data_IF_386699152199
#
_entry.id   IF_386699152199
#
_cell.length_a   1.000
_cell.length_b   1.000
_cell.length_c   1.000
_cell.angle_alpha   90.00
_cell.angle_beta   90.00
_cell.angle_gamma   90.00
#
_symmetry.space_group_name_H-M   'P 1'
#
loop_
_entity.id
_entity.type
_entity.pdbx_description
1 polymer ?
#
# COMPACT_ATOMS: atom_id res chain seq x y z
N UNK A 1 -1.19 -17.84 -8.82
CA UNK A 1 -2.83 -17.29 -8.74
C UNK A 1 -2.82 -16.28 -9.90
N UNK A 2 -4.25 -15.53 -10.51
CA UNK A 2 -4.11 -15.12 -11.64
C UNK A 2 -4.77 -13.73 -10.68
N UNK A 3 -4.60 -12.75 -11.35
CA UNK A 3 -4.62 -11.26 -10.63
C UNK A 3 -4.88 -9.88 -11.61
N UNK A 4 -5.54 -8.89 -10.97
CA UNK A 4 -5.67 -7.57 -11.89
C UNK A 4 -5.69 -6.56 -10.93
N UNK A 5 -4.65 -5.22 -11.27
CA UNK A 5 -4.56 -4.50 -10.57
C UNK A 5 -4.78 -2.92 -11.12
N UNK A 6 -5.38 -2.37 -10.48
CA UNK A 6 -5.97 -0.97 -10.93
C UNK A 6 -5.37 0.07 -10.44
N UNK A 7 -5.16 0.94 -10.57
CA UNK A 7 -4.47 2.20 -10.61
C UNK A 7 -3.51 1.57 -9.59
N UNK A 8 -2.88 1.55 -10.93
CA UNK A 8 -1.29 1.04 -10.38
C UNK A 8 0.08 1.88 -10.04
N UNK A 9 -0.06 2.95 -10.53
CA UNK A 9 1.23 3.81 -10.73
C UNK A 9 2.46 3.31 -11.03
N UNK A 10 3.64 3.59 -10.52
CA UNK A 10 5.02 2.61 -10.82
C UNK A 10 5.01 1.43 -10.01
N UNK A 11 3.45 0.63 -9.58
CA UNK A 11 3.35 -0.82 -9.78
C UNK A 11 3.85 -1.17 -8.03
N UNK A 12 4.12 -0.19 -7.35
CA UNK A 12 4.38 -0.98 -5.80
C UNK A 12 3.72 -1.66 -5.29
N UNK A 13 2.08 -1.83 -5.47
CA UNK A 13 1.15 -2.59 -4.73
C UNK A 13 1.46 -3.87 -5.53
N UNK A 14 1.35 -3.46 -7.21
CA UNK A 14 1.29 -4.83 -8.23
C UNK A 14 2.65 -5.79 -7.78
N UNK A 15 3.67 -5.09 -7.91
CA UNK A 15 5.03 -6.06 -7.73
C UNK A 15 4.81 -6.40 -5.73
N UNK A 16 4.86 -6.11 -4.98
CA UNK A 16 4.07 -6.80 -4.40
C UNK A 16 3.36 -7.75 -3.94
N UNK A 17 2.31 -7.69 -4.79
CA UNK A 17 1.29 -8.89 -5.47
C UNK A 17 2.24 -10.30 -6.44
N UNK A 18 2.68 -9.34 -7.10
CA UNK A 18 3.85 -10.47 -7.93
C UNK A 18 4.96 -11.29 -6.84
N UNK A 19 5.54 -10.64 -5.92
CA UNK A 19 6.32 -11.45 -5.05
C UNK A 19 5.93 -12.46 -4.41
N UNK A 20 4.57 -11.99 -4.39
CA UNK A 20 3.54 -13.26 -3.38
C UNK A 20 2.40 -14.44 -3.79
N UNK A 21 3.30 -14.50 -5.44
CA UNK A 21 2.77 -15.55 -6.40
C UNK A 21 1.83 -15.17 -7.49
N UNK A 22 1.19 -13.72 -7.13
CA UNK A 22 -0.05 -13.55 -8.35
C UNK A 22 0.92 -12.95 -9.31
N UNK A 23 0.19 -13.60 -10.54
CA UNK A 23 0.15 -12.81 -11.97
C UNK A 23 -0.65 -12.51 -12.67
N UNK A 24 -0.51 -11.34 -12.64
CA UNK A 24 -1.58 -9.82 -13.39
C UNK A 24 -1.84 -10.08 -15.06
N UNK A 25 -3.21 -10.81 -15.15
CA UNK A 25 -3.92 -10.64 -16.37
C UNK A 25 -3.92 -9.20 -17.11
N UNK A 26 -4.26 -8.32 -16.02
CA UNK A 26 -4.12 -7.06 -16.72
C UNK A 26 -3.52 -5.87 -15.47
N UNK A 27 -2.98 -4.90 -15.97
CA UNK A 27 -2.38 -3.85 -14.80
C UNK A 27 -2.47 -2.37 -15.66
N UNK A 28 -4.22 -2.13 -15.10
CA UNK A 28 -4.33 -0.51 -15.80
C UNK A 28 -3.97 0.51 -15.10
N UNK A 29 -3.32 1.60 -15.68
CA UNK A 29 -3.01 3.04 -14.96
C UNK A 29 -3.19 3.81 -16.03
N UNK A 30 -3.67 5.48 -15.62
CA UNK A 30 -3.63 6.30 -16.54
C UNK A 30 -2.87 7.09 -16.52
N UNK A 31 -2.02 7.36 -15.78
CA UNK A 31 -1.10 8.29 -15.55
C UNK A 31 0.24 7.33 -16.51
N UNK A 32 0.56 8.68 -17.37
CA UNK A 32 1.66 8.46 -18.60
C UNK A 32 3.26 8.31 -17.97
N UNK A 33 3.48 8.80 -16.83
CA UNK A 33 4.83 8.95 -16.20
C UNK A 33 4.95 7.60 -15.29
N UNK A 34 3.81 7.10 -15.13
CA UNK A 34 4.19 5.92 -14.52
C UNK A 34 3.66 4.25 -15.14
N UNK A 35 3.02 4.94 -16.57
CA UNK A 35 2.97 3.87 -17.52
C UNK A 35 4.35 3.44 -18.16
N UNK A 36 5.42 4.88 -18.49
CA UNK A 36 6.51 4.87 -18.90
C UNK A 36 7.38 4.87 -17.92
N UNK A 37 7.41 4.43 -16.54
CA UNK A 37 8.21 3.70 -15.63
C UNK A 37 7.96 2.27 -15.77
N UNK A 38 7.15 1.97 -15.94
CA UNK A 38 6.68 0.52 -16.18
C UNK A 38 7.44 -0.55 -17.31
N UNK A 39 7.07 0.44 -18.61
CA UNK A 39 7.62 0.33 -20.12
C UNK A 39 8.85 0.20 -19.69
N UNK A 40 9.88 1.66 -19.24
CA UNK A 40 10.77 0.96 -19.47
C UNK A 40 11.42 0.24 -18.65
N UNK A 41 11.11 -0.23 -17.44
CA UNK A 41 11.75 -1.63 -16.43
C UNK A 41 11.28 -2.91 -17.46
N UNK A 42 10.22 -2.88 -18.45
CA UNK A 42 9.51 -4.47 -19.21
C UNK A 42 10.64 -4.19 -20.15
N UNK A 43 11.13 -2.97 -20.70
CA UNK A 43 12.34 -3.15 -22.24
C UNK A 43 13.36 -3.61 -21.51
N UNK A 44 13.95 -3.43 -20.39
CA UNK A 44 15.20 -3.67 -20.08
C UNK A 44 15.22 -5.39 -19.21
N UNK A 45 13.91 -5.98 -19.64
CA UNK A 45 13.44 -7.52 -18.71
C UNK A 45 13.76 -7.77 -17.81
N UNK A 46 13.05 -6.59 -16.49
CA UNK A 46 13.29 -6.52 -15.61
C UNK A 46 12.40 -7.64 -15.24
N UNK A 47 12.71 -8.99 -14.31
CA UNK A 47 11.87 -9.68 -14.19
C UNK A 47 10.36 -9.48 -13.47
N UNK A 48 10.49 -9.33 -11.98
CA UNK A 48 8.74 -8.71 -11.97
C UNK A 48 8.03 -8.24 -12.60
N UNK A 49 8.03 -7.58 -13.73
CA UNK A 49 7.07 -6.95 -14.80
C UNK A 49 7.35 -7.57 -15.78
N UNK A 50 7.86 -8.77 -16.36
CA UNK A 50 8.15 -9.06 -17.78
C UNK A 50 6.93 -9.30 -18.39
N UNK A 51 5.71 -10.05 -17.19
CA UNK A 51 4.44 -10.65 -17.83
C UNK A 51 3.68 -9.58 -17.98
N UNK A 52 3.49 -8.25 -17.22
CA UNK A 52 2.78 -7.38 -16.95
C UNK A 52 2.02 -7.05 -18.54
N UNK A 53 0.40 -7.31 -18.35
CA UNK A 53 -0.22 -6.71 -20.01
C UNK A 53 -0.72 -5.19 -19.38
N UNK A 54 0.15 -4.52 -19.57
CA UNK A 54 0.21 -3.12 -19.24
C UNK A 54 -1.15 -2.21 -19.80
N UNK A 55 -1.75 -1.80 -19.58
CA UNK A 55 -3.06 -1.00 -20.22
C UNK A 55 -2.96 0.61 -19.32
N UNK A 56 -2.31 1.30 -20.39
CA UNK A 56 -2.58 3.16 -20.45
C UNK A 56 -3.83 3.37 -20.67
N UNK A 57 -4.99 3.73 -19.47
CA UNK A 57 -5.88 4.28 -19.50
C UNK A 57 -6.53 4.07 -18.23
N UNK A 58 -8.32 4.61 -18.58
CA UNK A 58 -9.31 4.50 -18.03
C UNK A 58 -9.58 3.31 -17.06
N UNK A 59 -9.71 3.23 -16.15
CA UNK A 59 -10.21 1.53 -15.51
C UNK A 59 -11.65 1.52 -16.15
N UNK A 60 -12.66 2.70 -16.50
CA UNK A 60 -13.59 2.75 -17.02
C UNK A 60 -14.08 2.42 -18.05
N UNK A 61 -13.43 2.51 -18.85
CA UNK A 61 -13.44 2.34 -20.42
C UNK A 61 -12.40 1.20 -20.89
N UNK A 62 -11.89 0.30 -19.75
CA UNK A 62 -10.94 -0.62 -20.15
C UNK A 62 -12.14 -2.02 -20.22
N UNK A 63 -11.82 -3.00 -21.85
CA UNK A 63 -12.41 -3.32 -22.05
C UNK A 63 -12.64 -5.27 -21.43
N UNK A 64 -13.53 -5.13 -19.83
CA UNK A 64 -13.06 -6.36 -19.07
C UNK A 64 -13.98 -7.28 -19.68
N UNK A 65 -14.04 -7.44 -20.55
CA UNK A 65 -14.55 -8.94 -21.25
C UNK A 65 -13.48 -9.71 -21.52
N UNK A 66 -11.96 -9.44 -21.77
CA UNK A 66 -10.86 -9.65 -21.93
C UNK A 66 -10.24 -10.75 -21.06
N UNK A 67 -10.99 -10.07 -19.53
CA UNK A 67 -10.30 -10.86 -18.14
C UNK A 67 -11.52 -11.88 -17.91
N UNK A 68 -11.08 -12.87 -17.87
CA UNK A 68 -12.47 -14.11 -17.30
C UNK A 68 -12.77 -13.72 -15.64
N UNK A 69 -14.03 -13.96 -15.83
CA UNK A 69 -14.09 -13.74 -14.35
C UNK A 69 -13.96 -15.19 -13.83
N UNK A 70 -14.16 -14.34 -11.95
CA UNK A 70 -13.36 -15.87 -10.80
C UNK A 70 -12.16 -15.91 -11.04
N UNK A 71 -11.51 -14.34 -10.98
CA UNK A 71 -10.07 -14.32 -11.17
C UNK A 71 -9.51 -14.54 -9.43
N UNK A 72 -8.13 -14.74 -9.02
CA UNK A 72 -7.99 -15.28 -7.70
C UNK A 72 -7.90 -13.78 -7.06
N UNK A 73 -7.09 -12.33 -7.34
CA UNK A 73 -7.11 -11.40 -6.95
C UNK A 73 -7.35 -10.03 -7.45
N UNK A 74 -7.86 -9.09 -7.16
CA UNK A 74 -8.22 -7.80 -7.92
C UNK A 74 -7.82 -7.13 -6.37
N UNK A 75 -6.38 -6.01 -6.97
CA UNK A 75 -5.56 -5.15 -6.36
C UNK A 75 -6.04 -3.62 -6.55
N UNK A 76 -5.77 -2.80 -5.74
CA UNK A 76 -5.45 -1.25 -6.20
C UNK A 76 -5.84 -0.18 -4.96
N UNK A 77 -5.12 0.98 -5.63
CA UNK A 77 -5.70 2.22 -4.51
C UNK A 77 -6.38 3.33 -5.53
N UNK A 78 -7.59 2.95 -5.21
CA UNK A 78 -8.39 3.91 -6.04
C UNK A 78 -8.28 5.27 -5.58
N UNK A 79 -8.40 6.55 -6.19
CA UNK A 79 -8.13 7.48 -5.88
C UNK A 79 -9.29 8.03 -5.29
N UNK A 80 -9.10 8.76 -3.71
CA UNK A 80 -10.58 9.06 -2.98
C UNK A 80 -10.29 10.76 -3.18
N UNK A 81 -11.23 11.10 -3.37
CA UNK A 81 -11.32 12.84 -3.81
C UNK A 81 -12.02 12.89 -2.30
N UNK A 82 -11.83 13.85 -1.32
CA UNK A 82 -12.83 14.09 -0.17
C UNK A 82 -13.63 14.99 -0.56
N UNK A 83 -15.41 14.44 -0.30
CA UNK A 83 -16.52 15.55 -0.60
C UNK A 83 -16.17 16.82 0.34
N UNK A 84 -16.69 17.59 -0.63
CA UNK A 84 -16.51 19.03 -0.21
C UNK A 84 -17.77 19.10 0.68
N UNK A 85 -17.82 19.27 2.11
CA UNK A 85 -18.62 19.31 3.22
C UNK A 85 -19.44 20.15 3.19
N UNK A 86 -19.19 21.10 2.04
CA UNK A 86 -20.24 22.50 2.05
C UNK A 86 -20.93 22.76 0.97
N UNK A 87 -20.89 21.73 -0.03
CA UNK A 87 -22.33 21.76 -1.10
C UNK A 87 -23.74 21.06 -0.80
N UNK A 88 -24.78 22.10 -0.64
CA UNK A 88 -25.62 21.28 -0.88
C UNK A 88 -26.31 20.32 -1.61
N UNK A 89 -26.54 18.83 -1.49
CA UNK A 89 -27.39 18.22 -1.67
C UNK A 89 -27.36 17.95 -3.11
N UNK A 90 -26.19 18.11 -4.27
CA UNK A 90 -26.59 17.87 -6.02
C UNK A 90 -25.24 17.67 -6.30
N UNK A 91 -23.80 16.59 -5.65
CA UNK A 91 -23.19 15.97 -6.37
C UNK A 91 -23.03 14.68 -6.14
N UNK A 92 -23.68 14.04 -7.01
CA UNK A 92 -23.40 12.34 -6.68
C UNK A 92 -22.33 11.72 -6.98
N UNK A 93 -21.61 13.07 -7.67
CA UNK A 93 -19.77 11.95 -8.44
C UNK A 93 -18.96 13.09 -8.64
N UNK A 94 -17.93 13.17 -7.87
CA UNK A 94 -17.01 13.83 -8.24
C UNK A 94 -16.42 12.58 -8.77
N UNK A 95 -15.98 12.86 -10.19
CA UNK A 95 -15.26 12.16 -11.21
C UNK A 95 -14.16 11.38 -10.44
N UNK A 96 -13.57 12.05 -10.04
CA UNK A 96 -12.42 11.68 -9.12
C UNK A 96 -12.65 10.40 -7.96
N UNK A 97 -13.46 10.36 -7.38
CA UNK A 97 -14.13 8.95 -6.42
C UNK A 97 -14.13 7.78 -7.86
N UNK A 98 -13.02 7.18 -7.78
CA UNK A 98 -12.92 5.78 -8.13
C UNK A 98 -13.59 4.54 -7.48
N UNK A 99 -14.06 4.74 -6.39
CA UNK A 99 -14.71 3.49 -5.41
C UNK A 99 -15.86 3.16 -6.34
N UNK A 100 -17.00 3.64 -6.82
CA UNK A 100 -17.77 2.99 -7.77
C UNK A 100 -17.50 2.15 -8.92
N UNK A 101 -16.23 2.34 -9.30
CA UNK A 101 -15.62 1.49 -10.85
C UNK A 101 -15.16 0.71 -10.10
N UNK A 102 -14.15 1.00 -9.30
CA UNK A 102 -13.88 -0.39 -8.04
C UNK A 102 -14.16 -1.31 -8.02
N UNK A 103 -16.06 -1.05 -7.40
CA UNK A 103 -17.22 -1.46 -6.57
C UNK A 103 -17.34 -2.54 -8.39
N UNK A 104 -18.07 -2.06 -8.83
CA UNK A 104 -18.28 -2.36 -10.55
C UNK A 104 -17.73 -3.32 -11.05
N UNK A 105 -16.03 -3.51 -10.91
CA UNK A 105 -15.01 -3.95 -11.63
C UNK A 105 -15.47 -5.34 -10.85
N UNK A 106 -15.23 -5.27 -9.45
CA UNK A 106 -15.49 -6.44 -8.80
C UNK A 106 -16.83 -7.15 -9.48
N UNK A 107 -17.51 -6.70 -9.04
CA UNK A 107 -18.84 -7.17 -9.64
C UNK A 107 -18.97 -7.99 -10.82
N UNK A 108 -17.78 -7.62 -11.53
CA UNK A 108 -17.96 -8.07 -13.01
C UNK A 108 -16.99 -9.25 -12.83
N UNK A 109 -15.56 -9.07 -12.31
CA UNK A 109 -14.50 -9.86 -12.45
C UNK A 109 -14.49 -11.07 -10.79
N UNK A 110 -15.80 -10.98 -10.19
CA UNK A 110 -16.19 -11.56 -9.11
C UNK A 110 -14.56 -12.26 -8.38
N UNK A 111 -13.94 -11.88 -8.26
CA UNK A 111 -12.45 -12.02 -7.41
C UNK A 111 -12.89 -13.26 -6.12
N UNK A 112 -11.97 -13.82 -6.40
CA UNK A 112 -11.55 -14.88 -4.96
C UNK A 112 -11.64 -13.82 -3.83
N UNK A 113 -11.12 -13.06 -3.74
CA UNK A 113 -10.38 -11.92 -3.08
C UNK A 113 -10.10 -10.73 -3.47
N UNK A 114 -10.08 -9.34 -2.69
CA UNK A 114 -9.26 -8.08 -3.15
C UNK A 114 -8.69 -7.40 -2.19
N UNK A 115 -8.09 -6.76 -2.79
CA UNK A 115 -6.89 -5.72 -1.51
C UNK A 115 -7.52 -4.08 -2.54
N UNK A 116 -8.20 -3.53 -1.30
CA UNK A 116 -8.19 -1.77 -1.70
C UNK A 116 -7.15 -1.50 -0.78
N UNK A 117 -6.48 -0.48 -1.26
CA UNK A 117 -5.80 0.34 -0.65
C UNK A 117 -6.26 2.01 -0.51
N UNK A 118 -5.92 2.81 0.88
CA UNK A 118 -6.42 4.21 0.37
C UNK A 118 -5.18 4.98 1.80
N UNK A 119 -5.48 5.95 1.55
CA UNK A 119 -4.54 7.22 2.61
C UNK A 119 -5.80 7.00 4.08
N UNK A 120 -4.88 7.11 5.29
CA UNK A 120 -5.18 7.40 6.34
C UNK A 120 -6.57 8.33 6.67
N UNK A 121 -6.61 9.02 5.78
CA UNK A 121 -7.56 10.58 5.71
C UNK A 121 -9.05 9.73 5.64
N UNK A 122 -9.28 8.81 4.96
CA UNK A 122 -10.35 7.95 4.96
C UNK A 122 -11.16 7.67 5.96
N UNK A 123 -10.24 7.24 6.97
CA UNK A 123 -10.51 6.53 8.37
C UNK A 123 -10.71 7.91 9.52
N UNK A 124 -11.28 9.24 8.86
CA UNK A 124 -11.31 10.32 10.03
C UNK A 124 -12.95 10.42 10.36
N UNK A 125 -12.80 10.78 11.68
CA UNK A 125 -14.32 10.65 12.09
C UNK A 125 -15.28 12.01 11.18
N UNK A 126 -14.89 12.74 10.56
CA UNK A 126 -15.67 13.64 9.46
C UNK A 126 -15.96 12.72 8.38
N UNK A 127 -15.60 11.59 8.02
CA UNK A 127 -15.81 10.65 6.72
C UNK A 127 -15.97 9.47 6.94
N UNK A 128 -16.61 9.25 8.32
CA UNK A 128 -17.01 7.72 9.00
C UNK A 128 -18.41 7.06 8.32
N UNK A 129 -19.28 8.11 7.45
CA UNK A 129 -20.16 7.66 6.76
C UNK A 129 -19.50 7.07 5.22
N UNK A 130 -19.06 7.87 5.09
CA UNK A 130 -18.27 7.79 3.60
C UNK A 130 -17.84 6.09 3.85
N UNK A 131 -16.88 5.93 4.54
CA UNK A 131 -15.90 4.81 4.77
C UNK A 131 -16.49 3.45 4.98
N UNK A 132 -17.88 3.77 5.98
CA UNK A 132 -18.67 2.76 5.83
C UNK A 132 -19.52 2.53 4.69
N UNK A 133 -20.06 3.55 3.88
CA UNK A 133 -20.44 3.28 2.78
C UNK A 133 -19.78 2.44 1.91
N UNK A 134 -18.21 3.02 1.65
CA UNK A 134 -17.51 2.30 0.61
C UNK A 134 -17.37 0.68 1.28
N UNK A 135 -17.14 0.40 2.64
CA UNK A 135 -17.40 -0.82 2.85
C UNK A 135 -18.33 -1.82 2.33
N UNK A 136 -19.27 -1.40 2.62
CA UNK A 136 -20.53 -1.77 2.29
C UNK A 136 -21.11 -2.19 1.07
N UNK A 137 -20.42 -1.35 0.28
CA UNK A 137 -20.41 -1.52 -1.30
C UNK A 137 -19.69 -2.45 -1.71
N UNK A 138 -18.64 -2.84 -1.03
CA UNK A 138 -17.32 -3.81 -1.28
C UNK A 138 -17.88 -4.87 -0.76
N UNK A 139 -18.41 -5.13 -0.09
CA UNK A 139 -19.39 -6.34 0.87
C UNK A 139 -20.42 -6.91 0.11
N UNK A 140 -21.43 -5.46 -0.91
CA UNK A 140 -22.76 -5.91 -1.64
C UNK A 140 -22.57 -5.42 -2.76
N UNK A 141 -21.62 -5.88 -3.98
CA UNK A 141 -21.37 -5.54 -4.56
C UNK A 141 -22.43 -5.16 -5.73
N UNK A 142 -23.11 -6.55 -5.74
CA UNK A 142 -24.50 -6.62 -6.43
C UNK A 142 -25.41 -5.73 -6.10
N UNK A 143 -25.64 -5.11 -5.35
CA UNK A 143 -26.70 -3.55 -4.72
C UNK A 143 -26.07 -2.84 -5.20
N UNK A 144 -26.23 -2.14 -6.71
CA UNK A 144 -25.50 -0.94 -7.03
C UNK A 144 -26.79 0.04 -6.33
N UNK A 145 -26.47 1.44 -6.57
CA UNK A 145 -27.48 2.46 -6.52
C UNK A 145 -28.35 2.12 -7.86
N UNK A 146 -29.48 2.54 -7.23
CA UNK A 146 -30.87 3.22 -7.75
C UNK A 146 -30.81 4.15 -8.92
N UNK A 147 -31.48 4.17 -9.93
CA UNK A 147 -31.63 5.20 -10.83
C UNK A 147 -31.98 6.66 -9.64
N UNK A 148 -32.06 7.82 -9.53
CA UNK A 148 -31.98 8.65 -8.50
C UNK A 148 -31.74 8.45 -6.89
N UNK A 149 -31.13 7.35 -6.87
CA UNK A 149 -31.06 7.01 -5.42
C UNK A 149 -29.66 8.17 -4.71
N UNK A 150 -29.77 8.56 -4.08
CA UNK A 150 -28.59 9.57 -3.17
C UNK A 150 -27.95 8.49 -2.42
N UNK A 151 -26.48 9.12 -2.20
CA UNK A 151 -25.33 7.98 -1.50
C UNK A 151 -26.02 7.58 0.08
N UNK A 152 -26.39 8.30 0.43
CA UNK A 152 -27.41 8.27 2.16
C UNK A 152 -28.61 7.21 1.69
N UNK A 153 -29.31 7.26 0.91
CA UNK A 153 -30.22 6.08 0.94
C UNK A 153 -29.72 4.80 0.48
N UNK A 154 -29.00 4.87 -0.60
CA UNK A 154 -27.89 3.65 -0.87
C UNK A 154 -27.01 3.11 0.08
N UNK A 155 -26.61 3.90 1.19
CA UNK A 155 -26.12 3.26 2.34
C UNK A 155 -27.45 2.89 3.75
N UNK A 156 -28.06 3.35 3.95
CA UNK A 156 -29.39 2.96 4.67
C UNK A 156 -30.28 1.74 3.86
N UNK A 157 -29.65 1.16 2.80
CA UNK A 157 -30.30 0.21 2.13
C UNK A 157 -29.67 -0.97 1.61
N UNK A 158 -28.18 -0.68 1.68
CA UNK A 158 -26.76 -1.58 2.04
C UNK A 158 -26.99 -2.07 4.05
N UNK A 159 -27.26 -1.15 4.61
CA UNK A 159 -27.02 -1.22 6.01
C UNK A 159 -28.51 -2.86 6.37
N UNK A 160 -29.63 -1.76 5.79
CA UNK A 160 -31.04 -3.17 5.79
C UNK A 160 -30.25 -4.57 5.14
N UNK A 161 -29.70 -4.33 3.93
CA UNK A 161 -28.66 -5.72 3.28
C UNK A 161 -27.86 -6.65 4.53
N UNK A 162 -27.41 -5.55 4.99
CA UNK A 162 -26.47 -6.00 5.76
C UNK A 162 -27.32 -7.14 7.48
N UNK A 163 -27.87 -6.13 7.48
CA UNK A 163 -28.99 -6.33 8.91
C UNK A 163 -29.85 -8.01 8.65
N UNK A 164 -30.64 -7.73 7.47
CA UNK A 164 -31.37 -8.55 7.24
C UNK A 164 -30.88 -10.41 7.42
N UNK A 165 -29.83 -10.39 6.77
CA UNK A 165 -28.86 -11.76 6.49
C UNK A 165 -29.08 -12.35 5.01
N UNK A 166 -30.52 -11.61 4.62
CA UNK A 166 -30.93 -12.36 3.41
C UNK A 166 -30.24 -12.87 2.43
N UNK A 167 -28.91 -11.90 2.28
CA UNK A 167 -28.19 -12.48 1.22
C UNK A 167 -26.68 -13.18 1.77
N UNK A 168 -26.84 -13.42 2.75
CA UNK A 168 -25.72 -14.58 3.37
C UNK A 168 -25.76 -16.21 2.26
N UNK A 169 -24.50 -16.34 1.49
CA UNK A 169 -25.23 -17.51 0.80
C UNK A 169 -25.69 -17.43 -0.32
N UNK A 170 -26.13 -16.12 -0.72
CA UNK A 170 -27.06 -15.55 -1.63
C UNK A 170 -26.33 -14.81 -2.96
N UNK A 171 -25.93 -14.78 -4.11
CA UNK A 171 -25.39 -14.14 -4.97
C UNK A 171 -23.86 -13.65 -4.51
N UNK A 172 -23.19 -12.56 -4.92
CA UNK A 172 -21.59 -12.46 -4.47
C UNK A 172 -21.97 -11.42 -3.37
N UNK A 173 -20.97 -11.62 -2.52
CA UNK A 173 -20.82 -11.19 -1.03
C UNK A 173 -19.74 -11.33 -0.53
N UNK A 174 -19.16 -10.38 -0.02
CA UNK A 174 -17.76 -10.86 0.50
C UNK A 174 -17.38 -10.62 2.00
N UNK A 175 -16.61 -11.12 3.38
CA UNK A 175 -16.25 -10.66 4.54
C UNK A 175 -14.73 -9.70 4.11
N UNK A 176 -15.49 -8.07 4.77
CA UNK A 176 -14.70 -7.31 4.29
C UNK A 176 -14.13 -6.92 5.69
N UNK A 177 -12.60 -6.36 5.53
CA UNK A 177 -11.71 -6.43 6.48
C UNK A 177 -10.96 -5.26 6.54
N UNK A 178 -11.39 -3.94 7.16
CA UNK A 178 -10.62 -2.75 7.10
C UNK A 178 -9.77 -2.88 8.42
N UNK A 179 -8.66 -1.93 7.82
CA UNK A 179 -7.31 -1.96 9.24
C UNK A 179 -5.93 -0.72 8.78
N UNK A 180 -6.36 0.05 9.57
CA UNK A 180 -5.00 1.00 9.68
C UNK A 180 -3.86 0.44 10.38
N UNK A 181 -3.00 0.16 9.17
CA UNK A 181 -1.20 0.05 9.19
C UNK A 181 -0.63 1.33 9.21
N UNK A 182 0.40 1.10 9.69
CA UNK A 182 1.85 1.69 9.96
C UNK A 182 2.59 0.71 9.23
N UNK A 183 3.17 1.56 8.08
CA UNK A 183 4.29 0.97 6.97
C UNK A 183 5.56 0.24 8.03
N UNK A 184 6.05 1.25 9.19
CA UNK A 184 7.19 0.61 10.08
C UNK A 184 7.04 -0.24 10.34
N UNK A 185 6.10 -1.12 10.98
CA UNK A 185 5.36 -2.16 11.68
C UNK A 185 5.61 -3.39 10.88
N UNK A 186 5.56 -3.32 9.73
CA UNK A 186 5.74 -4.18 8.50
C UNK A 186 7.81 -4.10 8.31
N UNK A 187 8.13 -3.31 8.27
CA UNK A 187 9.72 -3.48 7.93
C UNK A 187 10.33 -1.95 7.09
N UNK A 188 9.06 -1.39 6.42
CA UNK A 188 9.31 -0.19 5.78
C UNK A 188 9.94 0.89 6.35
N UNK A 189 11.09 1.22 5.63
CA UNK A 189 11.96 2.35 6.79
C UNK A 189 11.32 4.00 6.22
N UNK A 190 9.93 3.80 6.90
CA UNK A 190 9.30 4.62 6.62
C UNK A 190 7.85 4.97 7.34
N UNK A 191 7.39 6.04 7.82
CA UNK A 191 5.67 5.83 8.89
C UNK A 191 5.08 6.43 7.92
N UNK A 192 4.46 5.92 7.22
CA UNK A 192 3.65 5.94 6.46
C UNK A 192 1.77 5.52 6.52
N UNK A 193 1.23 5.49 7.47
CA UNK A 193 -0.20 5.35 7.76
C UNK A 193 -1.03 5.08 6.26
N UNK A 194 -1.90 3.91 6.12
CA UNK A 194 -2.23 3.34 5.04
C UNK A 194 -3.85 2.14 5.94
N UNK A 195 -4.95 2.94 5.27
CA UNK A 195 -6.13 1.77 5.40
C UNK A 195 -6.02 0.56 4.00
N UNK A 196 -5.98 -0.52 4.57
CA UNK A 196 -6.13 -1.73 3.97
C UNK A 196 -7.91 -2.07 4.20
N UNK A 197 -8.47 -2.17 2.85
CA UNK A 197 -9.90 -2.88 2.92
C UNK A 197 -9.35 -4.12 2.10
N UNK A 198 -9.62 -5.38 2.69
CA UNK A 198 -8.88 -6.85 2.19
C UNK A 198 -10.77 -7.23 2.07
N UNK A 199 -10.74 -8.19 1.06
CA UNK A 199 -12.19 -8.69 0.98
C UNK A 199 -11.63 -9.89 0.66
N UNK A 200 -12.91 -11.33 1.41
CA UNK A 200 -12.54 -12.44 0.87
C UNK A 200 -13.88 -12.71 0.70
N UNK A 201 -14.33 -13.29 -0.92
CA UNK A 201 -16.03 -14.04 -1.29
C UNK A 201 -16.37 -15.02 0.06
N UNK A 202 -17.64 -14.47 0.46
CA UNK A 202 -18.14 -15.24 1.40
C UNK A 202 -18.14 -16.79 1.04
N UNK A 203 -18.06 -17.35 0.15
CA UNK A 203 -18.76 -18.89 -0.60
C UNK A 203 -17.32 -19.56 -0.02
N UNK A 204 -15.93 -19.08 0.37
CA UNK A 204 -14.60 -19.18 0.48
C UNK A 204 -14.47 -19.93 2.03
N UNK A 205 -15.81 -19.43 2.32
CA UNK A 205 -15.67 -19.35 4.16
C UNK A 205 -14.04 -19.30 4.92
N UNK A 206 -13.78 -18.52 4.22
CA UNK A 206 -12.18 -17.65 4.89
C UNK A 206 -12.47 -16.91 5.93
N UNK A 207 -11.99 -17.09 7.24
CA UNK A 207 -11.89 -16.06 8.27
C UNK A 207 -10.84 -15.45 8.34
N UNK A 208 -10.35 -14.12 8.47
CA UNK A 208 -9.27 -13.49 7.85
C UNK A 208 -8.64 -12.31 8.99
N UNK A 209 -7.46 -12.50 9.35
CA UNK A 209 -7.08 -10.89 10.28
C UNK A 209 -5.82 -10.43 9.44
N UNK A 210 -5.81 -8.95 9.79
CA UNK A 210 -4.43 -8.54 9.37
C UNK A 210 -3.53 -9.01 9.44
N UNK A 211 -2.27 -9.39 9.33
CA UNK A 211 -1.09 -9.96 9.52
C UNK A 211 -0.40 -9.37 10.46
N UNK A 212 0.28 -10.12 11.99
CA UNK A 212 0.87 -9.13 12.89
C UNK A 212 2.03 -8.68 13.04
N UNK A 213 2.09 -7.20 12.83
CA UNK A 213 3.42 -6.49 13.04
C UNK A 213 4.42 -7.09 13.22
N UNK A 214 5.47 -7.12 12.36
CA UNK A 214 7.17 -7.70 12.49
C UNK A 214 8.11 -6.74 12.91
N UNK A 215 7.85 -5.60 13.34
CA UNK A 215 9.11 -4.68 13.53
C UNK A 215 8.00 -3.41 14.94
N UNK A 216 9.13 -2.51 15.40
CA UNK A 216 8.41 -1.81 16.33
C UNK A 216 9.52 -1.01 16.75
N UNK A 217 9.02 0.41 17.39
CA UNK A 217 10.17 1.19 17.74
C UNK A 217 10.41 0.91 18.91
N UNK A 218 9.57 0.19 19.83
CA UNK A 218 10.46 -0.14 21.12
C UNK A 218 11.80 -1.19 21.06
N UNK A 219 11.06 -1.53 19.60
CA UNK A 219 12.76 -2.59 19.46
C UNK A 219 14.18 -1.78 19.03
N UNK A 220 13.67 -0.67 17.99
CA UNK A 220 14.58 -0.02 17.81
C UNK A 220 15.02 1.12 18.89
N UNK A 221 14.37 1.34 19.36
CA UNK A 221 14.94 2.32 20.93
C UNK A 221 16.37 1.56 22.07
N UNK A 222 15.57 0.70 22.03
CA UNK A 222 16.59 -1.12 22.61
C UNK A 222 17.91 -1.26 21.85
N UNK A 223 17.78 -1.19 20.65
CA UNK A 223 18.83 -1.59 19.14
C UNK A 223 19.75 -0.17 19.77
N UNK A 224 19.24 1.09 19.73
CA UNK A 224 19.97 2.13 19.81
C UNK A 224 20.51 2.34 21.33
N UNK A 225 19.46 2.30 22.46
CA UNK A 225 19.96 3.19 23.46
C UNK A 225 20.23 1.77 24.64
N UNK A 226 20.17 0.69 24.60
CA UNK A 226 20.13 -0.40 25.30
C UNK A 226 21.43 -1.19 25.24
N UNK A 227 21.64 -2.07 23.65
CA UNK A 227 22.36 -2.76 23.46
C UNK A 227 23.10 -1.61 22.92
N UNK A 228 22.98 -0.90 21.77
CA UNK A 228 23.85 -0.11 21.23
C UNK A 228 24.10 -0.77 19.64
N UNK A 229 23.69 -2.08 19.41
CA UNK A 229 23.43 -3.08 18.16
C UNK A 229 23.74 -2.09 16.77
N UNK A 230 22.49 -1.06 17.15
CA UNK A 230 21.76 0.22 16.21
C UNK A 230 23.34 0.65 15.73
N UNK A 231 24.05 1.14 16.67
CA UNK A 231 25.04 1.77 16.00
C UNK A 231 26.30 1.13 15.62
N UNK A 232 27.16 0.00 16.41
CA UNK A 232 27.76 -0.30 15.65
C UNK A 232 27.38 -1.37 14.67
N UNK A 233 26.41 -1.64 14.03
CA UNK A 233 25.66 -1.94 12.63
C UNK A 233 26.26 -0.77 11.59
N UNK A 234 26.19 0.34 12.34
CA UNK A 234 26.76 1.54 10.78
C UNK A 234 27.90 2.37 11.36
N UNK A 235 28.85 1.83 12.06
CA UNK A 235 30.16 1.93 12.41
C UNK A 235 30.53 3.09 13.43
N UNK A 236 29.34 3.45 13.96
CA UNK A 236 29.22 4.72 14.74
C UNK A 236 28.95 4.68 16.28
N UNK A 237 29.59 5.43 16.99
CA UNK A 237 29.65 5.46 18.56
C UNK A 237 28.16 5.73 18.79
N UNK A 238 27.59 5.24 19.66
CA UNK A 238 26.36 5.82 20.38
C UNK A 238 26.65 7.45 20.76
N UNK A 239 25.95 7.74 20.47
CA UNK A 239 25.82 9.16 20.70
C UNK A 239 24.81 9.40 22.09
N UNK A 240 25.17 10.82 22.52
CA UNK A 240 24.21 10.84 23.78
C UNK A 240 22.87 10.86 23.94
N UNK A 241 22.09 10.15 24.53
CA UNK A 241 20.76 9.66 24.53
C UNK A 241 20.07 10.92 24.86
N UNK A 242 18.61 11.22 23.71
CA UNK A 242 18.36 12.44 24.00
C UNK A 242 17.13 12.53 25.32
N UNK A 243 16.91 13.35 25.75
CA UNK A 243 16.49 12.91 27.35
C UNK A 243 15.14 13.24 27.17
N UNK A 244 14.63 13.54 26.03
CA UNK A 244 13.02 12.93 25.89
C UNK A 244 12.44 11.42 25.89
N UNK A 245 13.89 10.76 25.64
CA UNK A 245 13.58 9.41 25.57
C UNK A 245 13.95 8.49 26.57
N UNK A 246 14.30 9.46 28.05
CA UNK A 246 14.83 8.39 29.46
C UNK A 246 14.08 8.04 29.85
N UNK A 247 13.02 8.30 29.94
CA UNK A 247 11.81 7.66 30.70
C UNK A 247 11.38 6.13 29.98
N UNK A 248 11.35 5.99 28.68
CA UNK A 248 10.87 5.16 27.96
C UNK A 248 11.67 4.37 27.35
N UNK A 249 13.57 4.52 27.45
CA UNK A 249 14.16 3.74 27.58
C UNK A 249 14.48 3.29 29.18
N UNK A 250 14.35 3.79 29.76
CA UNK A 250 14.30 3.07 31.56
C UNK A 250 13.49 2.27 31.55
N UNK A 251 12.00 2.70 30.84
CA UNK A 251 11.06 1.03 31.32
C UNK A 251 11.50 0.10 30.40
N UNK A 252 11.99 0.10 28.72
CA UNK A 252 12.42 -1.09 28.08
C UNK A 252 13.50 -2.06 28.73
N UNK A 253 14.31 -1.34 29.24
CA UNK A 253 15.48 -1.83 30.43
C UNK A 253 14.57 -2.85 31.25
N UNK A 254 13.75 -2.90 31.63
CA UNK A 254 13.14 -4.01 32.51
C UNK A 254 11.43 -4.42 31.69
N UNK A 255 11.42 -4.30 30.67
CA UNK A 255 10.54 -4.93 30.09
C UNK A 255 10.86 -6.42 29.03
N UNK A 256 10.79 -7.32 28.94
CA UNK A 256 10.71 -8.73 28.16
C UNK A 256 10.95 -8.28 26.83
N UNK A 257 12.08 -9.18 26.28
CA UNK A 257 12.37 -9.30 25.01
C UNK A 257 11.16 -9.31 24.16
N UNK A 258 10.94 -8.43 22.63
CA UNK A 258 10.26 -8.70 21.74
C UNK A 258 10.45 -9.53 20.79
N UNK A 259 8.79 -9.90 20.47
CA UNK A 259 8.86 -10.75 19.35
C UNK A 259 8.82 -10.15 18.10
N UNK A 260 9.25 -8.55 18.05
CA UNK A 260 9.36 -7.76 17.07
C UNK A 260 10.85 -6.89 16.57
N UNK A 261 11.10 -7.15 15.53
CA UNK A 261 12.61 -6.63 14.77
C UNK A 261 12.40 -5.27 14.80
N UNK A 262 13.72 -4.36 15.30
CA UNK A 262 13.62 -3.02 15.40
C UNK A 262 13.23 -2.03 13.98
N UNK A 263 12.36 -1.36 13.77
CA UNK A 263 12.07 -0.20 12.89
C UNK A 263 12.90 -0.43 12.23
N UNK A 264 13.00 -0.06 10.76
CA UNK A 264 14.26 0.40 9.96
C UNK A 264 14.33 1.73 9.56
N UNK A 265 15.02 2.60 9.26
CA UNK A 265 15.72 3.42 9.65
C UNK A 265 16.10 4.43 7.98
N UNK A 266 16.10 5.43 8.03
CA UNK A 266 16.58 6.46 6.97
C UNK A 266 17.70 5.81 6.83
N UNK A 267 18.94 5.83 7.55
CA UNK A 267 20.52 5.75 7.13
C UNK A 267 20.31 3.73 6.92
N UNK A 268 19.35 2.95 7.47
CA UNK A 268 19.35 1.50 6.64
C UNK A 268 18.72 1.80 5.66
N UNK A 269 17.76 2.49 5.01
CA UNK A 269 17.61 2.16 3.24
C UNK A 269 18.57 3.05 2.56
N UNK A 270 19.34 3.83 2.83
CA UNK A 270 20.50 4.62 2.33
C UNK A 270 21.31 3.96 2.15
N UNK A 271 22.03 2.83 3.35
CA UNK A 271 23.33 2.37 3.58
C UNK A 271 23.98 2.11 1.96
N UNK A 272 25.14 2.08 1.87
CA UNK A 272 25.84 1.50 0.39
C UNK A 272 25.58 2.37 -0.81
N UNK A 273 24.66 3.56 -0.23
CA UNK A 273 24.73 4.58 -1.28
C UNK A 273 25.42 5.51 -1.41
N UNK A 274 26.54 5.62 -2.77
CA UNK A 274 27.56 7.09 -2.38
C UNK A 274 26.97 8.71 -2.26
N UNK A 275 27.35 9.70 -1.79
CA UNK A 275 26.77 10.71 -1.68
C UNK A 275 26.36 10.81 -2.94
N UNK A 276 24.83 11.58 -3.36
CA UNK A 276 24.49 12.06 -4.81
C UNK A 276 25.37 12.91 -5.22
N UNK A 277 25.90 14.11 -4.23
CA UNK A 277 27.06 15.16 -4.99
C UNK A 277 27.96 14.38 -5.77
N UNK A 278 28.93 13.20 -5.23
CA UNK A 278 29.99 12.70 -5.83
C UNK A 278 30.19 11.91 -7.06
N UNK A 279 30.65 11.68 -7.47
CA UNK A 279 31.02 11.10 -9.14
C UNK A 279 30.59 9.63 -9.10
N UNK A 280 30.87 8.79 -8.24
CA UNK A 280 30.23 7.70 -7.74
C UNK A 280 28.81 7.48 -7.81
N UNK A 281 28.27 8.76 -7.41
CA UNK A 281 26.60 8.49 -7.64
C UNK A 281 25.95 8.51 -8.89
N UNK A 282 27.48 9.07 -10.04
CA UNK A 282 26.24 8.92 -11.55
C UNK A 282 26.18 7.47 -11.95
N UNK A 283 26.85 6.30 -11.56
CA UNK A 283 26.71 5.28 -11.91
C UNK A 283 25.62 4.60 -11.23
N UNK A 284 24.68 4.87 -10.35
CA UNK A 284 23.51 5.02 -9.45
C UNK A 284 22.64 5.42 -10.20
N UNK A 285 21.41 4.46 -10.86
CA UNK A 285 20.38 4.83 -11.63
C UNK A 285 19.04 5.72 -10.61
N UNK A 286 18.69 6.74 -11.21
CA UNK A 286 18.10 8.05 -10.10
C UNK A 286 18.57 8.25 -9.00
N UNK A 287 19.61 8.31 -9.23
CA UNK A 287 20.36 8.70 -7.41
C UNK A 287 21.29 10.34 -8.09
N UNK A 288 20.73 11.25 -8.58
CA UNK A 288 20.97 12.37 -8.86
C UNK A 288 20.35 13.44 -7.48
N UNK A 289 21.28 14.04 -7.38
CA UNK A 289 21.24 15.62 -6.22
C UNK A 289 19.99 16.59 -6.93
N UNK A 290 19.70 16.79 -6.10
CA UNK A 290 18.31 17.93 -6.06
C UNK A 290 18.52 18.76 -5.25
N UNK A 291 19.14 20.33 -6.00
CA UNK A 291 19.16 21.04 -4.86
C UNK A 291 18.22 22.15 -4.64
N UNK A 292 18.16 23.01 -3.57
CA UNK A 292 17.52 24.47 -2.95
C UNK A 292 16.03 23.37 -1.83
N UNK A 293 16.69 22.56 -1.45
CA UNK A 293 16.44 22.18 -0.39
C UNK A 293 16.46 23.59 1.13
N UNK A 294 15.38 23.47 2.37
CA UNK A 294 15.07 24.58 2.77
C UNK A 294 14.60 23.75 4.25
N UNK A 295 14.70 24.36 5.54
CA UNK A 295 13.89 23.64 6.35
C UNK A 295 13.14 24.94 6.96
N UNK A 296 11.75 24.77 6.79
CA UNK A 296 10.78 25.64 7.75
C UNK A 296 10.22 25.12 8.92
N UNK A 297 9.54 26.02 9.83
CA UNK A 297 9.06 25.45 10.31
C UNK A 297 7.43 24.70 9.99
N UNK A 298 7.70 23.26 10.56
CA UNK A 298 6.52 22.56 10.01
C UNK A 298 7.34 21.07 9.25
N UNK A 299 8.20 22.09 8.58
CA UNK A 299 9.26 21.62 7.21
C UNK A 299 10.59 21.34 7.42
N UNK A 300 10.83 19.83 8.41
CA UNK A 300 12.47 19.61 9.17
C UNK A 300 12.83 18.72 8.41
N UNK A 301 12.65 18.27 7.23
CA UNK A 301 12.83 16.82 7.05
C UNK A 301 12.85 15.68 7.51
N UNK A 302 13.30 14.32 7.55
CA UNK A 302 13.76 13.08 8.07
C UNK A 302 15.12 12.62 8.84
N UNK A 303 15.44 12.68 10.01
CA UNK A 303 15.91 12.58 10.57
C UNK A 303 16.61 10.90 10.39
N UNK A 304 18.47 10.60 9.80
CA UNK A 304 19.00 9.49 9.54
C UNK A 304 18.35 8.34 10.42
N UNK A 305 18.29 8.71 11.74
CA UNK A 305 17.99 7.57 12.67
C UNK A 305 16.70 6.90 13.19
N UNK A 306 16.19 7.35 12.08
CA UNK A 306 14.41 6.99 12.61
C UNK A 306 13.68 6.91 11.17
N UNK A 307 12.66 6.25 10.92
CA UNK A 307 11.95 5.82 9.79
C UNK A 307 11.77 7.56 9.03
N UNK A 308 11.70 7.05 7.71
CA UNK A 308 11.20 8.85 7.49
C UNK A 308 10.17 9.37 7.45
N UNK A 309 9.77 10.16 7.59
CA UNK A 309 8.44 10.71 7.69
C UNK A 309 7.73 10.30 5.59
N UNK A 310 6.76 10.39 6.14
CA UNK A 310 5.65 10.10 4.78
C UNK A 310 6.11 10.99 3.61
N UNK A 311 6.64 10.04 2.57
CA UNK A 311 7.09 10.62 1.23
C UNK A 311 5.72 11.27 0.64
N UNK A 312 5.63 12.76 0.23
CA UNK A 312 3.98 13.43 -0.29
C UNK A 312 4.76 13.63 -1.92
N UNK A 313 3.39 12.71 -2.68
CA UNK A 313 3.68 13.24 -3.84
C UNK A 313 3.96 14.47 -4.39
N UNK A 314 3.28 15.34 -3.66
CA UNK A 314 3.11 17.15 -4.14
C UNK A 314 2.37 17.55 -5.68
N UNK A 315 1.31 18.56 -4.93
CA UNK A 315 0.00 19.24 -5.76
C UNK A 315 1.08 20.37 -6.78
N UNK A 316 1.67 20.59 -6.45
CA UNK A 316 2.40 21.94 -7.28
C UNK A 316 4.28 21.91 -7.36
N UNK A 317 4.33 20.62 -7.27
CA UNK A 317 6.28 20.31 -7.86
C UNK A 317 6.92 21.12 -7.26
N UNK A 318 6.40 21.23 -5.88
CA UNK A 318 8.22 21.44 -4.35
C UNK A 318 7.01 20.77 -3.91
N UNK A 319 7.77 19.22 -3.39
CA UNK A 319 7.26 18.38 -2.57
C UNK A 319 7.48 19.11 -0.84
N UNK A 320 6.91 18.98 -0.22
CA UNK A 320 7.02 19.56 0.86
C UNK A 320 8.52 19.24 1.61
N UNK A 321 8.69 19.42 3.06
CA UNK A 321 9.77 19.31 3.63
C UNK A 321 9.69 17.78 4.61
N UNK A 322 9.01 16.83 4.33
CA UNK A 322 8.69 15.59 4.21
C UNK A 322 9.64 14.32 3.21
N UNK A 323 9.64 15.41 2.25
CA UNK A 323 10.65 14.69 0.91
C UNK A 323 12.16 15.49 1.03
N UNK A 324 12.32 15.28 2.30
CA UNK A 324 14.22 15.92 2.90
C UNK A 324 14.17 14.64 4.01
N UNK A 325 16.07 14.70 3.89
CA UNK A 325 16.67 13.95 4.83
C UNK A 325 17.36 15.62 5.08
N UNK A 326 17.63 15.12 6.61
CA UNK A 326 18.63 15.45 7.79
C UNK A 326 19.91 14.91 7.78
N UNK A 327 20.73 15.48 7.46
CA UNK A 327 22.16 14.77 7.65
C UNK A 327 22.81 14.93 9.62
N UNK A 328 23.69 14.42 9.79
CA UNK A 328 24.62 13.93 11.19
C UNK A 328 24.66 15.20 11.53
N UNK A 329 24.92 16.68 10.80
CA UNK A 329 25.61 17.85 10.84
C UNK A 329 23.98 18.68 10.83
N UNK A 330 22.95 18.36 10.97
CA UNK A 330 21.56 18.81 10.61
C UNK A 330 21.57 19.90 9.65
N UNK A 331 22.45 19.40 8.36
CA UNK A 331 21.98 19.75 7.19
C UNK A 331 20.55 19.10 6.82
N UNK A 332 19.79 20.12 5.38
CA UNK A 332 18.88 19.63 4.42
C UNK A 332 19.32 19.07 3.32
N UNK A 333 19.00 18.43 2.95
CA UNK A 333 18.84 18.28 1.18
C UNK A 333 17.30 17.41 1.08
N UNK A 334 16.85 17.44 0.05
CA UNK A 334 16.03 16.62 -0.70
C UNK A 334 16.61 15.25 -1.03
N UNK A 335 15.70 14.24 -0.97
CA UNK A 335 15.98 12.57 -0.83
C UNK A 335 16.02 12.68 -2.64
N UNK A 336 17.35 11.52 -3.04
CA UNK A 336 17.23 11.52 -4.60
C UNK A 336 15.72 10.76 -4.76
N UNK A 337 15.84 10.09 -6.17
CA UNK A 337 14.27 9.32 -6.43
C UNK A 337 15.08 7.86 -5.87
N UNK A 338 16.31 7.44 -6.32
CA UNK A 338 16.87 6.37 -5.38
C UNK A 338 16.79 6.31 -3.65
N UNK A 339 17.01 6.67 -3.74
CA UNK A 339 16.78 7.10 -2.02
C UNK A 339 15.48 6.71 -1.69
N UNK A 340 14.59 7.47 -2.21
CA UNK A 340 13.37 7.89 -1.87
C UNK A 340 12.93 6.79 -2.17
N UNK A 341 13.29 5.36 -3.76
CA UNK A 341 12.65 4.50 -4.24
C UNK A 341 12.92 3.21 -2.49
N UNK A 342 14.34 3.57 -2.12
CA UNK A 342 14.79 2.20 -0.94
C UNK A 342 14.20 2.69 0.15
N UNK A 343 13.22 3.74 0.36
CA UNK A 343 12.28 3.92 1.36
C UNK A 343 11.05 3.34 1.23
N UNK A 344 10.60 3.41 -0.06
CA UNK A 344 9.25 2.94 -0.69
C UNK A 344 9.44 1.18 -0.71
N UNK A 345 10.88 0.86 -0.44
CA UNK A 345 11.18 -0.12 -0.33
C UNK A 345 10.87 -0.75 -2.11
N UNK A 346 11.62 -0.47 -3.35
CA UNK A 346 11.46 -0.50 -4.06
C UNK A 346 12.83 -1.27 -4.70
N UNK A 347 13.41 -2.23 -5.46
CA UNK A 347 14.34 -2.69 -5.44
C UNK A 347 15.54 -1.92 -6.72
N UNK A 348 16.71 -2.55 -5.88
CA UNK A 348 17.92 -1.17 -6.73
C UNK A 348 17.82 -1.61 -8.03
N UNK A 349 17.25 -2.38 -8.74
CA UNK A 349 17.21 -2.70 -10.41
C UNK A 349 16.14 -2.39 -10.87
N UNK A 350 15.18 -1.44 -10.52
CA UNK A 350 14.32 -1.06 -10.80
C UNK A 350 14.58 0.67 -10.90
N UNK A 351 14.02 1.22 -12.70
CA UNK A 351 14.09 2.53 -12.84
C UNK A 351 13.10 3.41 -12.73
N UNK A 352 13.08 4.42 -12.38
CA UNK A 352 11.99 5.45 -12.85
C UNK A 352 11.87 6.30 -13.42
N UNK A 353 11.20 6.39 -14.49
CA UNK A 353 10.82 7.29 -15.50
C UNK A 353 10.28 8.56 -15.16
N UNK A 354 10.98 9.88 -15.76
CA UNK A 354 10.59 10.98 -15.77
C UNK A 354 11.08 12.29 -14.69
N UNK A 355 10.79 13.65 -14.75
CA UNK A 355 11.35 14.10 -14.27
C UNK A 355 11.63 14.01 -12.44
N UNK A 356 12.30 14.87 -12.09
CA UNK A 356 12.51 14.48 -10.40
C UNK A 356 11.07 14.90 -10.02
N UNK A 357 10.37 15.95 -10.09
CA UNK A 357 9.21 16.07 -9.74
C UNK A 357 7.81 14.56 -9.77
N UNK A 358 8.20 13.87 -10.92
CA UNK A 358 7.13 13.00 -11.73
C UNK A 358 7.45 11.99 -11.06
N UNK A 359 8.80 11.53 -10.74
CA UNK A 359 9.15 10.79 -9.99
C UNK A 359 8.95 10.54 -8.88
N UNK A 360 8.92 11.75 -8.27
CA UNK A 360 9.10 11.68 -6.74
C UNK A 360 7.09 11.79 -6.30
N UNK A 361 6.60 12.26 -7.69
CA UNK A 361 4.70 12.03 -7.03
C UNK A 361 4.24 10.67 -7.61
N UNK A 362 4.66 9.81 -8.56
CA UNK A 362 4.65 8.58 -8.13
C UNK A 362 5.47 7.53 -7.14
N UNK A 363 6.57 7.63 -6.87
CA UNK A 363 7.45 7.31 -5.02
C UNK A 363 6.05 8.04 -4.00
N UNK A 364 5.10 9.06 -3.85
CA UNK A 364 4.70 9.47 -2.95
C UNK A 364 2.95 8.78 -3.07
N UNK A 365 2.76 8.38 -4.37
CA UNK A 365 1.40 7.73 -3.96
C UNK A 365 1.89 6.23 -4.13
N UNK A 366 3.00 5.55 -4.10
CA UNK A 366 3.28 4.05 -4.39
C UNK A 366 2.34 3.43 -2.69
N UNK A 367 2.04 2.40 -2.92
CA UNK A 367 2.13 1.39 -1.99
C UNK A 367 3.79 0.93 -2.02
N UNK A 368 3.97 0.78 -0.51
CA UNK A 368 5.77 0.22 -0.54
C UNK A 368 5.67 -1.31 -0.58
N UNK A 369 6.43 -1.77 -1.36
CA UNK A 369 6.75 -3.18 -2.16
C UNK A 369 6.70 -3.73 -1.14
N UNK A 370 7.55 -3.59 0.04
CA UNK A 370 7.15 -4.65 0.98
C UNK A 370 5.88 -5.03 2.24
N UNK A 371 5.38 -3.62 2.27
CA UNK A 371 4.33 -3.80 3.03
C UNK A 371 2.68 -4.51 2.06
N UNK A 372 3.02 -4.14 0.79
CA UNK A 372 2.15 -5.15 -0.38
C UNK A 372 2.40 -6.44 -0.41
N UNK A 373 3.90 -7.13 0.09
CA UNK A 373 4.15 -8.16 -0.69
C UNK A 373 3.67 -8.90 0.79
N UNK A 374 4.10 -8.17 2.28
CA UNK A 374 3.54 -8.96 3.53
C UNK A 374 1.60 -8.76 3.30
N UNK A 375 1.06 -8.17 2.91
CA UNK A 375 -0.51 -8.27 2.60
C UNK A 375 -0.85 -9.05 1.75
N UNK A 376 -0.53 -9.14 0.42
CA UNK A 376 -0.79 -10.13 -0.53
C UNK A 376 0.10 -11.60 -0.69
N UNK A 377 1.22 -11.71 0.51
CA UNK A 377 1.13 -12.71 1.14
C UNK A 377 0.56 -14.01 1.74
N UNK A 378 -0.13 -13.20 2.79
CA UNK A 378 -1.19 -13.33 3.64
C UNK A 378 -2.68 -13.80 3.25
N UNK A 379 -2.90 -12.86 1.83
CA UNK A 379 -3.62 -13.08 0.91
C UNK A 379 -3.60 -14.61 0.23
N UNK A 380 -2.64 -14.61 -0.41
CA UNK A 380 -2.49 -15.65 -1.05
C UNK A 380 -2.43 -17.34 -0.34
N UNK A 381 -1.70 -17.12 1.00
CA UNK A 381 -1.97 -17.99 1.57
C UNK A 381 -3.50 -18.82 2.09
N UNK A 382 -4.24 -17.43 2.12
CA UNK A 382 -5.89 -17.91 2.87
C UNK A 382 -6.62 -18.71 1.35
N UNK A 383 -6.34 -18.05 0.14
CA UNK A 383 -6.33 -18.65 -0.93
C UNK A 383 -5.99 -20.27 -1.01
N UNK A 384 -4.91 -20.96 -1.03
CA UNK A 384 -4.11 -21.17 -1.30
C UNK A 384 -5.04 -23.01 0.31
N UNK A 385 -4.96 -22.41 1.32
CA UNK A 385 -5.73 -23.17 2.40
C UNK A 385 -6.81 -23.34 1.48
N UNK A 386 -7.61 -22.28 1.42
CA UNK A 386 -9.14 -22.86 1.07
C UNK A 386 -9.34 -23.52 0.00
N UNK A 387 -8.61 -23.78 -1.46
CA UNK A 387 -8.50 -24.67 -2.29
C UNK A 387 -8.29 -26.02 -1.74
N UNK A 388 -7.45 -26.60 -1.05
CA UNK A 388 -6.93 -27.42 -0.92
C UNK A 388 -8.10 -28.17 0.50
N UNK A 389 -8.79 -27.35 1.35
CA UNK A 389 -10.08 -28.07 1.28
C UNK A 389 -11.03 -28.14 0.80
N UNK A 390 -11.14 -27.40 0.00
CA UNK A 390 -12.28 -27.86 -1.20
C UNK A 390 -12.08 -29.28 -1.78
N UNK A 391 -10.48 -29.39 -2.35
CA UNK A 391 -9.82 -30.76 -2.97
C UNK A 391 -9.90 -31.70 -2.02
N UNK A 392 -10.17 -31.44 -0.82
CA UNK A 392 -10.43 -32.65 0.39
C UNK A 392 -11.70 -32.99 0.50
N UNK A 393 -12.61 -31.88 0.71
CA UNK A 393 -14.17 -32.52 0.83
C UNK A 393 -14.62 -33.42 -0.58
N UNK A 394 -14.08 -32.71 -1.60
CA UNK A 394 -14.80 -33.53 -3.23
C UNK A 394 -13.83 -35.29 -2.50
N UNK A 395 -12.76 -34.96 -2.58
CA UNK A 395 -12.41 -36.58 -1.98
C UNK A 395 -13.44 -37.52 -1.02
N UNK A 396 -13.82 -36.88 0.24
CA UNK A 396 -14.25 -37.17 0.97
C UNK A 396 -15.82 -37.71 0.51
N UNK A 397 -16.21 -37.00 -0.07
CA UNK A 397 -17.65 -37.23 -0.87
C UNK A 397 -17.96 -38.10 -1.78
N UNK A 398 -16.82 -38.03 -2.71
CA UNK A 398 -16.71 -39.22 -3.66
C UNK A 398 -16.24 -40.71 -3.39
N UNK A 399 -15.24 -41.03 -1.88
CA UNK A 399 -15.69 -42.10 -1.22
C UNK A 399 -17.11 -42.22 -0.38
N UNK A 400 -17.79 -41.85 -0.62
CA UNK A 400 -18.79 -41.75 0.54
C UNK A 400 -19.86 -42.43 -0.48
N UNK A 401 -19.58 -41.78 -1.94
CA UNK A 401 -20.67 -42.54 -2.87
C UNK A 401 -20.46 -43.70 -3.65
N UNK A 402 -19.29 -44.09 -3.33
CA UNK A 402 -18.18 -45.49 -3.93
C UNK A 402 -18.68 -46.75 -2.64
N UNK A 403 -19.15 -46.74 -1.59
CA UNK A 403 -18.89 -47.36 -0.69
C UNK A 403 -20.80 -47.41 0.30
#
# INVERSE_FOLDING_TARGET
MKSVELFAGAGGLAMGCEIAGFNHLAVVEWDRWACDTVRENQNRGYPLLSNWVLHEGDVRTFDWSSVPPGIDLLSGGPPCQPFSIGGKHKSYVDVRDMFPATVEIIRRLRPKAFIVENVKGLTRSSFANYFTYVQLQLEFPEVPPLENEDWSEHLARLQIEKTSGKRKGRGLTYNVVPTLVNAADYGVPQKRERVFIIGFRDDLGIEWSFPNPTHSYDALLRDQWITGIYWRRHGMRMPPMPQKLANRVAKLRQAPLFDTLAWRTVRDAIQGLPDPRSRAAAQVPNHVFQAGARSYPGHTGSPLDLPAKTLKAGDHGVPGGENMLVDDNGGVRYFTVRESARIQTFPDGFRFHGSWTETMRQLGNAVPVLLAQRVASSVAEQLALAELRAIGKTQKDRKRVNA
#
